data_IF_562049680312
#
_entry.id   IF_562049680312
#
_cell.length_a   1.000
_cell.length_b   1.000
_cell.length_c   1.000
_cell.angle_alpha   90.00
_cell.angle_beta   90.00
_cell.angle_gamma   90.00
#
_symmetry.space_group_name_H-M   'P 1'
#
loop_
_entity.id
_entity.type
_entity.pdbx_description
1 polymer ?
#
# COMPACT_ATOMS: atom_id res chain seq x y z
N UNK A 1 13.67 -19.63 -19.96
CA UNK A 1 13.79 -21.20 -19.53
C UNK A 1 14.65 -20.81 -17.94
N UNK A 2 13.80 -20.43 -16.79
CA UNK A 2 15.03 -20.49 -15.89
C UNK A 2 15.53 -21.68 -15.12
N UNK A 3 16.89 -21.59 -15.03
CA UNK A 3 17.63 -22.73 -14.66
C UNK A 3 17.31 -22.92 -13.38
N UNK A 4 16.85 -23.95 -13.05
CA UNK A 4 16.14 -24.25 -11.60
C UNK A 4 17.20 -25.03 -10.84
N UNK A 5 17.39 -24.96 -9.42
CA UNK A 5 18.11 -25.23 -8.48
C UNK A 5 18.21 -26.36 -8.01
N UNK A 6 19.26 -26.90 -7.63
CA UNK A 6 19.09 -28.70 -7.13
C UNK A 6 17.91 -28.78 -5.85
N UNK A 7 17.04 -29.75 -6.20
CA UNK A 7 15.95 -29.81 -5.24
C UNK A 7 14.85 -29.08 -5.53
N UNK A 8 14.96 -28.18 -6.78
CA UNK A 8 13.27 -27.45 -7.28
C UNK A 8 12.52 -28.40 -8.21
N UNK A 9 10.89 -28.54 -7.55
CA UNK A 9 10.23 -28.98 -8.76
C UNK A 9 9.51 -27.92 -9.17
N UNK A 10 8.98 -28.53 -10.58
CA UNK A 10 7.88 -27.22 -11.30
C UNK A 10 7.26 -28.05 -12.75
N UNK A 11 6.66 -27.58 -13.33
CA UNK A 11 5.71 -28.01 -14.33
C UNK A 11 6.07 -26.53 -15.34
N UNK A 12 6.31 -26.64 -16.68
CA UNK A 12 6.31 -25.86 -17.98
C UNK A 12 4.94 -26.39 -18.32
N UNK A 13 4.13 -25.39 -18.60
CA UNK A 13 3.15 -25.39 -19.64
C UNK A 13 3.62 -24.61 -21.19
N UNK A 14 4.04 -25.02 -22.51
CA UNK A 14 4.38 -24.61 -23.47
C UNK A 14 3.14 -24.79 -24.55
N UNK A 15 2.47 -23.62 -25.24
CA UNK A 15 1.85 -23.62 -26.34
C UNK A 15 2.63 -23.05 -27.71
N UNK A 16 2.24 -24.02 -28.95
CA UNK A 16 2.77 -23.93 -30.25
C UNK A 16 2.86 -22.21 -30.63
N UNK A 17 3.69 -22.49 -30.88
CA UNK A 17 3.99 -20.68 -31.44
C UNK A 17 2.92 -20.19 -33.39
N UNK A 18 3.29 -21.43 -33.19
CA UNK A 18 2.37 -21.58 -34.60
C UNK A 18 0.71 -22.56 -34.99
N UNK A 19 0.31 -21.81 -34.10
CA UNK A 19 -1.33 -22.01 -34.50
C UNK A 19 -1.72 -21.26 -35.99
N UNK A 20 -2.19 -22.39 -37.16
CA UNK A 20 -2.43 -21.68 -38.13
C UNK A 20 -2.70 -20.49 -38.53
N UNK A 21 -2.72 -19.99 -39.55
CA UNK A 21 -2.87 -18.27 -40.04
C UNK A 21 -3.99 -17.83 -40.52
N UNK A 22 -4.48 -19.34 -40.55
CA UNK A 22 -5.89 -19.46 -41.64
C UNK A 22 -6.79 -18.45 -40.76
N UNK A 23 -7.45 -17.42 -41.17
CA UNK A 23 -8.50 -16.18 -40.52
C UNK A 23 -9.92 -17.31 -39.67
N UNK A 24 -9.89 -18.23 -41.05
CA UNK A 24 -10.86 -19.21 -40.62
C UNK A 24 -11.03 -20.19 -39.32
N UNK A 25 -9.64 -20.29 -39.14
CA UNK A 25 -8.93 -21.38 -37.49
C UNK A 25 -8.95 -20.59 -36.34
N UNK A 26 -9.31 -19.58 -36.33
CA UNK A 26 -9.23 -18.38 -34.88
C UNK A 26 -10.22 -19.10 -33.65
N UNK A 27 -9.53 -20.16 -33.73
CA UNK A 27 -10.08 -20.76 -32.22
C UNK A 27 -9.20 -20.86 -31.42
N UNK A 28 -9.43 -19.68 -30.18
CA UNK A 28 -9.08 -19.49 -28.99
C UNK A 28 -9.22 -20.82 -28.29
N UNK A 29 -7.31 -21.30 -28.01
CA UNK A 29 -7.50 -22.19 -27.04
C UNK A 29 -7.30 -21.47 -25.48
N UNK A 30 -8.19 -22.54 -24.81
CA UNK A 30 -8.18 -21.90 -23.28
C UNK A 30 -7.66 -22.72 -22.28
N UNK A 31 -6.57 -23.03 -21.45
CA UNK A 31 -5.71 -23.49 -21.07
C UNK A 31 -6.35 -23.35 -19.49
N UNK A 32 -6.71 -24.21 -18.41
CA UNK A 32 -7.03 -23.84 -17.58
C UNK A 32 -5.95 -24.63 -16.31
N UNK A 33 -5.32 -24.17 -15.93
CA UNK A 33 -4.55 -25.34 -14.83
C UNK A 33 -4.95 -24.85 -13.34
N UNK A 34 -5.17 -26.13 -12.80
CA UNK A 34 -5.69 -25.45 -11.40
C UNK A 34 -4.53 -26.60 -10.85
N UNK A 35 -3.67 -25.76 -9.73
CA UNK A 35 -3.10 -26.41 -8.62
C UNK A 35 -3.62 -26.56 -7.37
N UNK A 36 -3.90 -28.24 -7.03
CA UNK A 36 -4.17 -28.60 -6.15
C UNK A 36 -2.74 -28.68 -4.82
N UNK A 37 -2.68 -28.20 -3.92
CA UNK A 37 -2.02 -28.50 -2.57
C UNK A 37 -2.46 -29.42 -1.91
N UNK A 38 -1.50 -30.70 -0.84
CA UNK A 38 -1.99 -31.64 0.05
C UNK A 38 -2.49 -30.60 1.16
N UNK A 39 -3.81 -31.81 1.67
CA UNK A 39 -3.88 -31.08 2.83
C UNK A 39 -3.81 -31.04 4.00
N UNK A 40 -3.07 -29.70 4.62
CA UNK A 40 -2.51 -29.93 5.70
C UNK A 40 -3.21 -30.60 6.93
N UNK A 41 -2.68 -31.10 7.94
CA UNK A 41 -3.24 -31.33 9.56
C UNK A 41 -4.07 -30.38 10.26
N UNK A 42 -5.04 -30.85 10.91
CA UNK A 42 -6.38 -29.67 11.04
C UNK A 42 -6.55 -28.71 11.40
N UNK A 43 -4.90 -28.68 12.60
CA UNK A 43 -4.70 -27.67 13.52
C UNK A 43 -3.71 -26.78 13.02
N UNK A 44 -2.95 -26.69 12.04
CA UNK A 44 -2.28 -25.93 11.55
C UNK A 44 -2.61 -25.45 10.15
N UNK A 45 -2.19 -24.52 9.35
CA UNK A 45 -1.96 -24.32 7.65
C UNK A 45 -0.53 -24.82 7.26
N UNK A 46 -0.72 -25.40 6.59
CA UNK A 46 -0.01 -26.05 5.71
C UNK A 46 1.35 -24.54 5.07
N UNK A 47 2.72 -25.10 5.63
CA UNK A 47 3.55 -24.16 5.38
C UNK A 47 4.23 -24.27 3.87
N UNK A 48 4.24 -23.53 3.28
CA UNK A 48 5.13 -23.83 1.76
C UNK A 48 6.08 -22.96 1.83
N UNK A 49 7.71 -23.72 1.43
CA UNK A 49 8.86 -22.55 1.75
C UNK A 49 8.52 -21.61 0.62
N UNK A 50 8.15 -21.87 -0.58
CA UNK A 50 8.50 -21.49 -1.80
C UNK A 50 7.21 -21.72 -3.14
N UNK A 51 6.66 -21.07 -3.66
CA UNK A 51 6.05 -21.20 -4.78
C UNK A 51 6.13 -20.19 -5.36
N UNK A 52 6.86 -20.09 -7.17
CA UNK A 52 6.89 -18.98 -8.09
C UNK A 52 6.24 -19.80 -9.17
N UNK A 53 5.01 -18.59 -10.09
CA UNK A 53 4.72 -18.90 -11.27
C UNK A 53 5.20 -17.72 -12.01
N UNK A 54 5.67 -18.21 -13.29
CA UNK A 54 5.54 -17.03 -14.26
C UNK A 54 4.63 -17.38 -15.61
N UNK A 55 3.58 -16.83 -15.47
CA UNK A 55 2.87 -17.33 -17.28
C UNK A 55 2.42 -16.08 -17.79
N UNK A 56 2.21 -15.64 -18.79
CA UNK A 56 1.94 -15.39 -20.10
C UNK A 56 0.62 -15.24 -20.28
N UNK A 57 0.21 -14.42 -20.45
CA UNK A 57 -1.66 -14.33 -21.19
C UNK A 57 -2.12 -15.33 -20.21
N UNK A 58 -2.23 -15.06 -18.78
CA UNK A 58 -2.68 -16.58 -18.28
C UNK A 58 -3.88 -15.36 -16.66
N UNK A 59 -5.14 -15.23 -16.25
CA UNK A 59 -5.02 -15.03 -15.53
C UNK A 59 -4.74 -16.07 -14.15
N UNK A 60 -3.98 -15.61 -13.23
CA UNK A 60 -3.92 -16.04 -12.10
C UNK A 60 -4.84 -15.51 -10.78
N UNK A 61 -5.60 -16.83 -10.69
CA UNK A 61 -6.55 -17.21 -9.53
C UNK A 61 -5.81 -17.80 -8.24
N UNK A 62 -5.77 -17.33 -6.88
CA UNK A 62 -5.75 -17.93 -6.16
C UNK A 62 -6.75 -18.43 -5.07
N UNK A 63 -7.12 -19.76 -5.17
CA UNK A 63 -8.32 -19.61 -4.04
C UNK A 63 -8.14 -20.31 -2.86
N UNK A 64 -6.94 -20.48 -1.99
CA UNK A 64 -6.96 -20.74 -0.65
C UNK A 64 -6.85 -19.98 0.42
N UNK A 65 -7.84 -20.33 1.61
CA UNK A 65 -7.92 -19.47 2.54
C UNK A 65 -6.67 -19.87 3.67
N UNK A 66 -5.73 -18.26 4.07
CA UNK A 66 -4.86 -18.79 4.77
C UNK A 66 -4.98 -19.53 6.11
N UNK A 67 -6.24 -19.81 6.58
CA UNK A 67 -6.64 -21.11 7.42
C UNK A 67 -5.44 -22.17 7.31
N UNK A 68 -5.73 -22.24 5.71
CA UNK A 68 -5.07 -23.93 5.18
C UNK A 68 -3.72 -23.43 4.89
N UNK A 69 -3.34 -22.79 4.13
CA UNK A 69 -1.95 -22.38 3.90
C UNK A 69 -1.20 -20.70 3.81
N UNK A 70 -0.22 -21.31 3.76
CA UNK A 70 1.02 -19.97 4.10
C UNK A 70 2.16 -20.51 3.09
N UNK A 71 2.92 -19.21 2.93
CA UNK A 71 4.00 -19.56 2.29
C UNK A 71 5.37 -18.97 3.14
N UNK A 72 6.34 -19.06 3.08
CA UNK A 72 7.13 -18.15 3.64
C UNK A 72 7.58 -16.98 2.05
N UNK A 73 7.84 -17.72 0.91
CA UNK A 73 8.29 -17.10 -0.24
C UNK A 73 7.05 -17.01 -1.23
N UNK A 74 6.32 -15.83 -1.79
CA UNK A 74 5.84 -16.34 -3.11
C UNK A 74 6.20 -15.35 -3.88
N UNK A 75 6.08 -15.55 -5.32
CA UNK A 75 6.49 -15.03 -6.39
C UNK A 75 5.15 -15.44 -7.49
N UNK A 76 4.58 -14.61 -7.66
CA UNK A 76 3.61 -14.09 -8.69
C UNK A 76 3.90 -13.57 -9.88
N UNK A 77 4.30 -14.00 -11.20
CA UNK A 77 4.46 -13.21 -12.31
C UNK A 77 3.41 -13.60 -13.56
N UNK A 78 2.69 -12.64 -13.92
CA UNK A 78 2.17 -12.92 -15.23
C UNK A 78 2.49 -11.35 -15.78
N UNK A 79 1.97 -11.52 -17.50
CA UNK A 79 2.52 -10.60 -17.84
C UNK A 79 0.72 -9.71 -18.33
N UNK A 80 -0.48 -10.41 -19.58
CA UNK A 80 -1.31 -9.64 -19.87
C UNK A 80 -2.57 -10.54 -18.62
N UNK A 81 -2.74 -11.44 -18.07
CA UNK A 81 -3.68 -11.70 -17.19
C UNK A 81 -3.45 -11.12 -16.07
N UNK A 82 -4.66 -11.28 -15.55
CA UNK A 82 -4.93 -10.44 -13.93
C UNK A 82 -4.18 -11.57 -12.94
N UNK A 83 -3.63 -10.98 -11.60
CA UNK A 83 -3.08 -11.90 -10.46
C UNK A 83 -4.68 -11.28 -9.97
N UNK A 84 -5.13 -12.12 -8.67
CA UNK A 84 -6.54 -11.81 -7.98
C UNK A 84 -6.76 -13.36 -6.92
N UNK A 85 -6.84 -12.64 -5.73
CA UNK A 85 -6.62 -13.46 -4.79
C UNK A 85 -8.14 -13.25 -4.13
N UNK A 86 -9.08 -14.48 -3.96
CA UNK A 86 -10.36 -14.79 -3.99
C UNK A 86 -10.50 -14.82 -2.48
N UNK A 87 -9.42 -15.65 -1.17
CA UNK A 87 -9.44 -15.97 -0.69
C UNK A 87 -8.17 -14.67 0.51
N UNK A 88 -7.81 -14.90 1.40
CA UNK A 88 -6.97 -13.75 2.24
C UNK A 88 -5.30 -15.21 1.85
N UNK A 89 -4.49 -14.65 1.26
CA UNK A 89 -3.17 -15.35 1.21
C UNK A 89 -2.80 -14.47 2.67
N UNK A 90 -1.59 -15.92 2.94
CA UNK A 90 -0.64 -15.39 4.22
C UNK A 90 0.65 -16.07 3.27
N UNK A 91 1.51 -14.94 3.70
CA UNK A 91 3.18 -15.18 3.60
C UNK A 91 4.19 -14.59 4.39
N UNK A 92 5.36 -14.83 4.23
CA UNK A 92 6.50 -14.13 5.22
C UNK A 92 6.85 -12.83 3.71
N UNK A 93 7.39 -13.25 2.57
CA UNK A 93 7.76 -12.82 1.76
C UNK A 93 6.78 -12.84 0.37
N UNK A 94 6.55 -11.52 -0.20
CA UNK A 94 5.24 -12.10 -0.83
C UNK A 94 6.19 -10.58 -2.55
N UNK A 95 6.41 -11.56 -3.75
CA UNK A 95 6.31 -10.62 -4.78
C UNK A 95 5.28 -10.51 -6.08
N UNK A 96 4.39 -9.79 -6.53
CA UNK A 96 3.13 -10.32 -7.41
C UNK A 96 3.82 -8.89 -8.43
N UNK A 97 3.78 -9.65 -9.57
CA UNK A 97 4.07 -8.71 -10.91
C UNK A 97 3.21 -9.09 -11.92
N UNK A 98 2.70 -8.18 -12.42
CA UNK A 98 2.07 -7.98 -13.48
C UNK A 98 2.85 -7.07 -14.71
N UNK A 99 2.51 -7.24 -15.85
CA UNK A 99 2.67 -5.87 -17.24
C UNK A 99 1.28 -5.04 -17.36
N UNK A 100 -0.10 -5.92 -17.49
CA UNK A 100 -0.85 -5.15 -17.96
C UNK A 100 -2.10 -5.35 -17.03
N UNK A 101 -2.06 -6.67 -16.65
CA UNK A 101 -2.94 -7.20 -15.79
C UNK A 101 -2.97 -6.60 -14.56
N UNK A 102 -4.71 -6.30 -13.83
CA UNK A 102 -5.07 -5.80 -12.42
C UNK A 102 -4.66 -6.77 -11.73
N UNK A 103 -4.19 -6.30 -10.54
CA UNK A 103 -3.41 -7.04 -9.19
C UNK A 103 -4.71 -6.49 -8.37
N UNK A 104 -5.36 -7.91 -7.96
CA UNK A 104 -6.51 -7.40 -6.60
C UNK A 104 -6.59 -8.68 -4.90
N UNK A 105 -7.29 -8.56 -3.97
CA UNK A 105 -7.49 -9.45 -4.11
C UNK A 105 -6.94 -8.80 -1.96
N UNK A 106 -6.92 -9.85 -1.24
CA UNK A 106 -6.10 -9.72 0.06
C UNK A 106 -4.92 -10.37 0.30
N UNK A 107 -3.77 -9.83 0.61
CA UNK A 107 -2.14 -10.00 0.34
C UNK A 107 -1.82 -9.71 2.41
N UNK A 108 -1.40 -10.76 2.93
CA UNK A 108 -1.03 -10.76 4.36
C UNK A 108 0.73 -11.55 4.10
N UNK A 109 1.57 -10.07 4.51
CA UNK A 109 2.77 -10.69 4.51
C UNK A 109 3.20 -10.20 5.96
N UNK A 110 4.21 -11.08 6.77
CA UNK A 110 4.79 -11.15 7.99
C UNK A 110 6.21 -9.97 7.96
N UNK A 111 6.88 -9.80 7.24
CA UNK A 111 7.93 -9.22 6.31
C UNK A 111 7.46 -8.37 5.63
N UNK A 112 7.79 -8.63 4.14
CA UNK A 112 7.65 -7.66 2.62
C UNK A 112 6.40 -8.29 1.91
N UNK A 113 6.47 -7.39 1.49
CA UNK A 113 5.78 -7.15 0.15
C UNK A 113 5.73 -6.32 -0.69
N UNK A 114 5.90 -7.10 -2.25
CA UNK A 114 5.55 -5.70 -2.97
C UNK A 114 5.18 -6.56 -4.29
N UNK A 115 4.04 -5.38 -4.52
CA UNK A 115 2.99 -5.31 -5.55
C UNK A 115 3.12 -4.37 -6.79
N UNK A 116 3.22 -5.22 -8.06
CA UNK A 116 3.88 -4.30 -9.76
C UNK A 116 3.37 -4.59 -10.60
N UNK A 117 2.90 -2.88 -11.41
CA UNK A 117 2.33 -3.68 -12.69
C UNK A 117 2.67 -2.68 -13.30
N UNK A 118 2.64 -2.43 -15.03
CA UNK A 118 3.01 -1.54 -15.73
C UNK A 118 1.92 -0.82 -15.95
N UNK A 119 1.13 -1.28 -16.65
CA UNK A 119 -1.03 -0.75 -16.72
C UNK A 119 -1.69 -1.14 -16.33
N UNK A 120 -1.84 -2.30 -15.29
CA UNK A 120 -2.42 -2.41 -14.40
C UNK A 120 -3.17 -1.56 -13.29
N UNK A 121 -4.40 -1.96 -12.77
CA UNK A 121 -4.59 -1.15 -11.31
C UNK A 121 -4.53 -2.14 -10.26
N UNK A 122 -4.29 -2.21 -9.64
CA UNK A 122 -3.65 -2.42 -8.02
C UNK A 122 -5.11 -1.60 -6.84
N UNK A 123 -5.52 -3.06 -6.48
CA UNK A 123 -6.88 -2.78 -5.62
C UNK A 123 -6.85 -3.68 -4.11
N UNK A 124 -7.67 -3.54 -3.54
CA UNK A 124 -8.15 -4.59 -2.59
C UNK A 124 -7.10 -4.46 -1.23
N UNK A 125 -6.91 -5.26 -0.75
CA UNK A 125 -6.07 -4.68 0.89
C UNK A 125 -5.08 -5.88 0.95
N UNK A 126 -3.75 -5.10 1.70
CA UNK A 126 -2.89 -5.38 1.77
C UNK A 126 -2.83 -4.88 3.29
N UNK A 127 -2.09 -6.09 4.41
CA UNK A 127 -1.35 -6.32 5.13
C UNK A 127 0.00 -6.41 5.20
N UNK A 128 0.44 -5.69 6.14
CA UNK A 128 1.97 -6.07 6.33
C UNK A 128 2.49 -5.56 8.00
N UNK A 129 3.41 -6.19 8.35
CA UNK A 129 4.11 -6.09 9.43
C UNK A 129 5.37 -5.39 9.31
N UNK A 130 5.70 -5.94 8.36
CA UNK A 130 7.38 -5.13 8.05
C UNK A 130 6.80 -3.95 6.78
N UNK A 131 7.41 -3.91 5.28
CA UNK A 131 7.27 -3.27 4.50
C UNK A 131 6.40 -3.61 3.34
N UNK A 132 5.57 -2.29 2.81
CA UNK A 132 4.78 -2.69 1.34
C UNK A 132 5.38 -1.89 0.47
N UNK A 133 6.01 -2.45 -0.69
CA UNK A 133 6.09 -1.87 -1.82
C UNK A 133 5.18 -2.17 -3.37
N UNK A 134 4.16 -1.21 -3.14
CA UNK A 134 3.25 -1.20 -4.22
C UNK A 134 3.53 0.30 -5.32
N UNK A 135 3.96 -0.51 -6.70
CA UNK A 135 4.17 0.34 -7.80
C UNK A 135 3.24 0.05 -9.08
N UNK A 136 2.94 1.28 -9.60
CA UNK A 136 2.78 0.92 -10.98
C UNK A 136 2.82 2.11 -12.17
N UNK A 137 3.08 1.52 -13.18
CA UNK A 137 3.81 2.91 -14.38
C UNK A 137 2.18 3.69 -14.65
N UNK A 138 1.26 3.09 -14.80
CA UNK A 138 -0.10 3.70 -15.63
C UNK A 138 -1.48 3.72 -15.00
N UNK A 139 -1.18 2.60 -14.38
CA UNK A 139 -2.39 2.15 -13.69
C UNK A 139 -2.58 2.92 -12.56
N UNK A 140 -4.28 2.92 -11.95
CA UNK A 140 -4.44 3.60 -10.58
C UNK A 140 -4.16 2.42 -9.86
N UNK A 141 -3.66 2.99 -8.38
CA UNK A 141 -3.89 2.66 -6.88
C UNK A 141 -5.20 3.14 -6.68
N UNK A 142 -6.43 2.11 -6.36
CA UNK A 142 -7.23 2.60 -6.27
C UNK A 142 -8.41 1.66 -5.07
N UNK A 143 -9.06 2.37 -4.66
CA UNK A 143 -10.04 1.87 -3.77
C UNK A 143 -8.97 0.44 -2.74
N UNK A 144 -7.59 1.07 -2.37
CA UNK A 144 -6.96 0.04 -1.98
C UNK A 144 -6.76 0.28 0.15
N UNK A 145 -7.17 -0.45 0.68
CA UNK A 145 -6.78 -0.73 1.89
C UNK A 145 -5.36 -1.50 2.29
N UNK A 146 -4.66 -0.52 3.03
CA UNK A 146 -3.11 -0.77 3.52
C UNK A 146 -3.26 -1.00 5.22
N UNK A 147 -3.19 -1.85 5.70
CA UNK A 147 -3.23 -2.27 7.43
C UNK A 147 -1.42 -2.46 7.73
N UNK A 148 -0.79 -1.80 8.39
CA UNK A 148 0.45 -1.79 8.95
C UNK A 148 0.63 -1.73 10.27
N UNK A 149 0.96 -3.60 10.17
CA UNK A 149 0.90 -4.03 12.00
C UNK A 149 2.32 -4.16 12.64
N UNK A 150 2.78 -3.12 13.41
CA UNK A 150 3.63 -2.90 14.26
C UNK A 150 4.17 -3.44 15.34
N UNK A 151 4.67 -4.90 15.36
CA UNK A 151 5.25 -5.39 16.26
C UNK A 151 6.50 -5.43 16.93
N UNK A 152 7.55 -4.21 16.37
CA UNK A 152 8.73 -4.14 16.77
C UNK A 152 9.01 -2.70 16.68
N UNK A 153 8.34 -1.79 17.88
CA UNK A 153 8.80 -0.66 18.05
C UNK A 153 10.35 -0.05 17.51
N UNK A 154 11.19 -1.34 17.46
CA UNK A 154 12.46 -0.33 17.39
C UNK A 154 12.95 -0.13 15.63
N UNK A 155 11.92 -0.41 15.09
CA UNK A 155 11.76 -0.47 13.34
C UNK A 155 10.55 0.04 12.76
N UNK A 156 10.63 0.83 12.05
CA UNK A 156 9.37 1.51 11.22
C UNK A 156 9.05 0.30 10.54
N UNK A 157 7.42 0.14 10.49
CA UNK A 157 6.89 -0.39 9.05
C UNK A 157 6.84 0.67 7.94
N UNK A 158 6.87 0.29 6.82
CA UNK A 158 7.20 1.19 5.48
C UNK A 158 6.08 0.70 4.86
N UNK A 159 5.67 2.01 4.04
CA UNK A 159 4.63 1.89 2.62
C UNK A 159 5.23 2.38 1.78
N UNK A 160 5.34 2.06 0.88
CA UNK A 160 5.67 2.71 -0.36
C UNK A 160 4.40 2.76 -1.35
N UNK A 161 3.91 3.81 -2.06
CA UNK A 161 2.90 3.66 -2.75
C UNK A 161 3.39 4.50 -4.08
N UNK A 162 3.72 4.03 -5.27
CA UNK A 162 3.82 4.68 -6.27
C UNK A 162 3.22 4.15 -7.65
N UNK A 163 3.32 5.65 -8.16
CA UNK A 163 2.77 5.52 -9.50
C UNK A 163 3.19 6.83 -10.89
N UNK A 164 3.59 6.47 -11.69
CA UNK A 164 3.82 7.68 -13.25
C UNK A 164 2.06 8.75 -13.16
N UNK A 165 1.53 8.07 -13.68
CA UNK A 165 0.56 8.36 -14.55
C UNK A 165 -1.12 8.41 -13.91
N UNK A 166 -1.62 7.25 -13.05
CA UNK A 166 -2.19 7.07 -12.28
C UNK A 166 -2.19 7.83 -11.23
N UNK A 167 -3.87 7.94 -10.63
CA UNK A 167 -4.50 8.31 -9.13
C UNK A 167 -3.95 7.08 -7.94
N UNK A 168 -3.20 7.96 -6.92
CA UNK A 168 -3.52 7.13 -5.39
C UNK A 168 -4.83 7.33 -4.78
N UNK A 169 -5.47 6.63 -4.55
CA UNK A 169 -6.50 6.41 -3.60
C UNK A 169 -6.39 5.44 -2.18
N UNK A 170 -6.33 5.67 -1.88
CA UNK A 170 -5.96 4.85 -0.71
C UNK A 170 -6.59 5.11 1.36
N UNK A 171 -6.82 4.15 1.47
CA UNK A 171 -7.00 3.69 3.03
C UNK A 171 -6.23 3.35 4.06
N UNK A 172 -5.64 4.07 4.86
CA UNK A 172 -4.98 3.55 5.63
C UNK A 172 -4.98 3.15 7.13
N UNK A 173 -5.06 2.15 7.84
CA UNK A 173 -4.25 1.81 9.00
C UNK A 173 -3.62 1.23 10.05
N UNK A 174 -3.13 2.43 10.77
CA UNK A 174 -1.92 1.98 11.21
C UNK A 174 -2.53 1.15 12.70
N UNK A 175 -1.78 -0.28 12.89
CA UNK A 175 -1.81 -0.80 14.05
C UNK A 175 -0.44 -1.46 14.78
N UNK A 176 -0.64 -1.34 16.05
CA UNK A 176 0.59 -1.84 16.90
C UNK A 176 0.42 -1.99 18.02
N UNK A 177 0.64 -3.13 19.10
CA UNK A 177 0.68 -2.99 19.95
C UNK A 177 1.83 -2.41 20.94
N UNK A 178 2.57 -1.63 20.51
CA UNK A 178 4.16 -1.04 20.94
C UNK A 178 3.60 0.00 21.45
N UNK A 179 3.75 0.82 22.49
CA UNK A 179 4.13 1.63 22.52
C UNK A 179 4.98 2.47 21.68
N UNK A 180 4.77 3.71 20.75
CA UNK A 180 6.01 4.50 20.38
C UNK A 180 6.39 3.92 18.71
N UNK A 181 5.17 3.16 18.81
CA UNK A 181 4.87 2.22 16.76
C UNK A 181 5.46 3.24 16.27
N UNK A 182 6.27 2.72 14.63
CA UNK A 182 7.05 3.86 13.94
C UNK A 182 6.25 3.28 12.90
N UNK A 183 6.02 4.47 12.26
CA UNK A 183 4.91 4.01 10.67
C UNK A 183 6.18 5.17 9.69
N UNK A 184 6.71 4.83 8.09
CA UNK A 184 6.69 5.92 7.52
C UNK A 184 6.20 5.24 6.13
N UNK A 185 5.63 6.50 5.72
CA UNK A 185 4.89 6.39 4.51
C UNK A 185 5.13 7.27 3.42
N UNK A 186 5.98 6.86 1.74
CA UNK A 186 6.14 7.41 0.89
C UNK A 186 4.66 7.10 0.27
N UNK A 187 4.36 8.09 -0.81
CA UNK A 187 2.99 8.28 -1.71
C UNK A 187 3.10 9.29 -2.80
N UNK A 188 3.89 8.57 -4.38
CA UNK A 188 4.30 9.68 -5.45
C UNK A 188 3.28 9.43 -6.30
N UNK A 189 3.12 10.33 -7.07
CA UNK A 189 2.78 9.89 -8.50
C UNK A 189 3.07 11.52 -9.40
N UNK A 190 3.28 11.17 -10.72
CA UNK A 190 3.69 12.61 -11.30
C UNK A 190 2.41 13.43 -11.83
N UNK A 191 1.50 12.53 -12.39
CA UNK A 191 0.23 12.95 -13.27
C UNK A 191 -0.98 12.80 -12.44
N UNK A 192 -1.44 11.97 -11.67
CA UNK A 192 -2.28 11.80 -11.09
C UNK A 192 -2.59 11.96 -9.89
N UNK A 193 -4.06 12.31 -9.03
CA UNK A 193 -4.71 12.69 -8.07
C UNK A 193 -3.69 12.09 -6.87
N UNK A 194 -3.38 12.85 -5.95
CA UNK A 194 -3.20 11.79 -4.50
C UNK A 194 -4.18 11.84 -3.61
N UNK A 195 -5.22 10.79 -3.26
CA UNK A 195 -6.02 10.60 -2.15
C UNK A 195 -5.93 9.86 -0.95
N UNK A 196 -5.35 10.28 0.35
CA UNK A 196 -5.24 9.42 0.72
C UNK A 196 -5.50 9.28 2.37
N UNK A 197 -5.99 8.82 3.29
CA UNK A 197 -6.67 8.69 4.54
C UNK A 197 -6.50 7.80 5.79
N UNK A 198 -5.46 8.57 6.53
CA UNK A 198 -4.62 7.49 7.31
C UNK A 198 -6.18 7.74 8.44
N UNK A 199 -6.86 6.30 8.39
CA UNK A 199 -8.17 6.64 8.92
C UNK A 199 -7.79 5.81 10.57
N UNK A 200 -7.06 5.47 11.10
CA UNK A 200 -6.50 5.25 12.72
C UNK A 200 -4.88 4.91 12.79
N UNK A 201 -4.70 5.34 14.12
CA UNK A 201 -3.08 4.89 14.45
C UNK A 201 -3.31 4.62 15.72
N UNK A 202 -2.18 4.30 16.28
CA UNK A 202 -2.45 3.73 17.94
C UNK A 202 -1.71 5.36 18.51
N UNK A 203 -2.64 5.50 19.61
CA UNK A 203 -1.81 6.81 20.33
C UNK A 203 -0.74 6.93 20.88
N UNK A 204 0.08 7.86 20.93
CA UNK A 204 1.52 8.12 20.98
C UNK A 204 2.70 7.15 20.06
N UNK A 205 1.98 6.50 18.68
CA UNK A 205 2.71 6.79 17.52
C UNK A 205 3.32 7.68 17.12
N UNK A 206 4.51 7.25 15.96
CA UNK A 206 4.80 8.09 15.23
C UNK A 206 5.16 7.89 14.10
N UNK A 207 3.88 9.12 12.95
CA UNK A 207 3.68 9.07 11.52
C UNK A 207 5.20 9.81 10.91
N UNK A 208 6.11 9.36 10.10
CA UNK A 208 6.35 10.27 9.03
C UNK A 208 6.05 9.73 7.87
N UNK A 209 5.30 10.96 6.83
CA UNK A 209 4.40 10.63 5.82
C UNK A 209 5.32 11.70 5.30
N UNK A 210 5.16 11.49 3.63
CA UNK A 210 5.78 12.11 2.53
C UNK A 210 4.60 12.05 0.80
N UNK A 211 4.05 12.79 0.85
CA UNK A 211 3.28 12.42 -0.49
C UNK A 211 3.20 13.67 -1.27
N UNK A 212 3.29 13.24 -2.24
CA UNK A 212 4.04 14.02 -3.59
C UNK A 212 3.47 13.84 -5.05
N UNK A 213 2.86 15.50 -5.37
CA UNK A 213 2.36 14.30 -6.90
C UNK A 213 3.00 15.64 -7.92
N UNK A 214 2.87 16.00 -8.84
CA UNK A 214 3.27 17.01 -9.55
C UNK A 214 2.03 17.83 -10.36
N UNK A 215 1.43 17.10 -11.24
CA UNK A 215 0.29 18.39 -11.83
C UNK A 215 -1.35 18.15 -11.59
N UNK A 216 -1.59 17.36 -10.42
CA UNK A 216 -2.69 16.99 -10.12
C UNK A 216 -2.76 17.41 -8.30
N UNK A 217 -4.16 17.23 -8.06
CA UNK A 217 -4.44 17.48 -6.43
C UNK A 217 -3.56 16.65 -5.17
N UNK A 218 -3.37 17.03 -4.52
CA UNK A 218 -2.99 16.36 -3.12
C UNK A 218 -3.65 16.44 -2.25
N UNK A 219 -4.14 15.47 -1.62
CA UNK A 219 -4.89 15.49 -0.33
C UNK A 219 -4.60 14.39 0.69
N UNK A 220 -4.62 14.64 2.15
CA UNK A 220 -4.32 13.84 3.01
C UNK A 220 -5.46 14.22 3.90
N UNK A 221 -6.23 13.04 4.64
CA UNK A 221 -6.53 13.25 6.34
C UNK A 221 -6.39 11.94 6.77
N UNK A 222 -5.76 12.96 8.27
CA UNK A 222 -5.20 12.19 9.24
C UNK A 222 -5.88 12.30 10.52
N UNK A 223 -5.78 10.79 11.14
CA UNK A 223 -7.12 10.48 12.22
C UNK A 223 -6.58 11.53 13.84
N UNK A 224 -7.49 11.35 14.35
CA UNK A 224 -7.38 12.26 15.41
C UNK A 224 -6.31 11.94 16.68
N UNK A 225 -5.46 10.69 16.52
CA UNK A 225 -4.75 10.92 17.19
C UNK A 225 -3.12 10.78 16.64
N UNK A 226 -3.29 11.22 15.67
CA UNK A 226 -2.04 12.36 14.93
C UNK A 226 -1.54 13.23 16.10
N UNK A 227 0.03 13.47 15.82
CA UNK A 227 0.07 14.10 16.83
C UNK A 227 1.82 14.65 16.09
N UNK A 228 2.44 15.72 15.36
CA UNK A 228 3.39 16.17 14.77
C UNK A 228 3.33 17.32 14.25
N UNK A 229 4.53 17.48 13.48
CA UNK A 229 5.01 18.17 12.55
C UNK A 229 4.01 18.52 11.35
N UNK A 230 3.58 19.25 10.60
CA UNK A 230 3.00 19.44 8.89
C UNK A 230 3.11 20.50 8.53
N UNK A 231 3.51 20.09 6.72
CA UNK A 231 3.94 20.87 5.88
C UNK A 231 3.32 20.60 4.11
N UNK A 232 2.64 21.35 4.04
CA UNK A 232 1.64 21.50 3.17
C UNK A 232 1.70 22.41 2.04
N UNK A 233 2.58 22.34 0.87
CA UNK A 233 2.80 22.74 -0.23
C UNK A 233 2.88 22.95 -1.91
N UNK A 234 2.42 23.85 -2.54
CA UNK A 234 2.35 23.76 -4.00
C UNK A 234 2.92 24.88 -4.19
N UNK A 235 3.44 24.75 -5.83
CA UNK A 235 4.13 25.97 -6.18
C UNK A 235 3.20 26.91 -7.49
N UNK A 236 2.01 26.88 -7.83
CA UNK A 236 1.32 27.24 -8.64
C UNK A 236 -0.17 27.31 -8.20
N UNK A 237 -0.64 26.92 -7.29
CA UNK A 237 -1.81 26.68 -6.77
C UNK A 237 -1.97 27.15 -5.05
N UNK A 238 -3.07 26.33 -4.49
CA UNK A 238 -3.34 27.14 -2.74
C UNK A 238 -2.65 25.64 -2.04
N UNK A 239 -2.05 25.96 -1.63
CA UNK A 239 -2.38 24.76 0.07
C UNK A 239 -3.43 25.54 0.68
N UNK A 240 -4.02 24.11 1.22
CA UNK A 240 -5.50 24.71 2.04
C UNK A 240 -5.31 23.36 3.64
N UNK A 241 -5.48 24.19 5.07
CA UNK A 241 -5.47 23.46 5.80
C UNK A 241 -6.82 23.35 6.38
N UNK A 242 -7.92 21.95 6.33
CA UNK A 242 -9.57 21.48 6.50
C UNK A 242 -9.65 21.45 8.21
N UNK A 243 -10.14 21.93 8.62
CA UNK A 243 -9.73 21.72 10.54
C UNK A 243 -11.44 21.21 10.72
N UNK A 244 -11.20 19.51 11.22
CA UNK A 244 -12.29 18.86 11.53
C UNK A 244 -12.51 19.08 13.32
N UNK A 245 -13.79 18.89 13.61
CA UNK A 245 -13.62 18.65 15.16
C UNK A 245 -13.43 17.48 15.50
N UNK A 246 -12.10 17.35 16.61
CA UNK A 246 -11.56 16.17 17.13
C UNK A 246 -12.12 15.78 18.87
N UNK A 247 -12.33 14.38 18.66
CA UNK A 247 -12.61 13.93 20.20
C UNK A 247 -11.04 14.09 21.04
N UNK A 248 -10.74 13.73 22.09
CA UNK A 248 -9.38 13.43 22.56
C UNK A 248 -9.54 11.89 22.35
N UNK A 249 -8.39 11.15 21.60
CA UNK A 249 -8.42 9.65 21.91
C UNK A 249 -7.90 9.19 22.73
N UNK A 250 -7.12 9.40 24.02
CA UNK A 250 -7.27 9.27 25.44
C UNK A 250 -8.45 9.25 26.12
N UNK A 251 -9.30 10.00 25.91
CA UNK A 251 -10.94 10.38 26.53
C UNK A 251 -10.17 11.29 27.95
N UNK A 252 -9.18 12.07 28.02
CA UNK A 252 -8.85 12.51 28.95
C UNK A 252 -9.38 14.25 29.11
N UNK A 253 -10.27 14.18 28.13
CA UNK A 253 -10.66 16.04 27.95
C UNK A 253 -9.73 16.74 27.27
N UNK A 254 -8.73 16.20 27.07
CA UNK A 254 -7.88 17.49 26.57
C UNK A 254 -8.09 18.15 25.38
N UNK A 255 -7.80 19.83 25.41
CA UNK A 255 -8.33 20.24 24.26
C UNK A 255 -7.26 19.89 23.02
N UNK A 256 -7.83 19.92 22.02
CA UNK A 256 -6.68 19.94 20.64
C UNK A 256 -6.05 20.83 20.35
N UNK A 257 -4.87 21.44 20.07
CA UNK A 257 -3.96 22.06 20.16
C UNK A 257 -3.23 22.30 18.56
N UNK A 258 -3.39 22.99 18.00
CA UNK A 258 -2.74 23.59 16.77
C UNK A 258 -2.29 25.24 16.51
N UNK A 259 -1.09 24.96 15.79
CA UNK A 259 -0.77 26.37 14.98
C UNK A 259 -0.45 26.46 13.66
N UNK A 260 -0.54 27.27 12.70
CA UNK A 260 -0.24 27.32 11.11
C UNK A 260 0.47 28.58 11.18
N UNK A 261 1.67 28.66 10.09
CA UNK A 261 1.67 29.25 9.58
C UNK A 261 2.12 29.69 8.62
N UNK A 262 1.86 30.54 7.90
CA UNK A 262 2.30 30.72 6.54
C UNK A 262 2.44 31.98 6.08
N UNK A 263 3.92 32.12 5.27
CA UNK A 263 4.71 32.98 4.83
C UNK A 263 3.52 34.67 4.59
N UNK A 264 4.28 35.50 4.63
CA UNK A 264 3.22 36.83 4.90
C UNK A 264 3.27 36.60 3.11
N UNK A 265 1.46 37.09 2.88
CA UNK A 265 0.69 36.74 1.75
C UNK A 265 0.73 35.80 0.58
N UNK A 266 1.88 34.26 1.16
CA UNK A 266 1.70 32.98 0.86
C UNK A 266 0.95 32.68 0.75
N UNK A 267 -0.21 31.95 -0.27
CA UNK A 267 -1.42 30.98 -0.18
C UNK A 267 -0.32 29.59 -0.69
N UNK A 268 0.88 29.59 -1.39
CA UNK A 268 1.28 27.86 -1.85
C UNK A 268 1.89 26.73 -0.88
N UNK A 269 2.05 27.89 0.41
CA UNK A 269 2.71 27.11 1.66
C UNK A 269 1.69 27.16 2.85
N UNK A 270 1.40 25.69 3.61
CA UNK A 270 0.80 25.85 4.82
C UNK A 270 1.54 24.98 5.64
N UNK A 271 2.40 25.37 6.92
CA UNK A 271 3.35 24.94 8.18
C UNK A 271 2.43 24.99 9.44
N UNK A 272 3.07 23.96 10.05
CA UNK A 272 2.70 24.22 11.51
C UNK A 272 2.68 22.92 12.68
N UNK A 273 2.18 22.77 13.20
CA UNK A 273 2.55 21.80 14.42
C UNK A 273 0.61 21.23 14.96
N UNK A 274 0.22 20.13 15.18
CA UNK A 274 -0.68 19.59 15.63
C UNK A 274 -0.25 18.73 17.13
N UNK A 275 -1.09 18.90 18.36
CA UNK A 275 -1.00 17.92 19.56
C UNK A 275 -1.87 18.07 20.40
N UNK A 276 -1.93 16.93 21.27
CA UNK A 276 -2.61 16.86 22.60
C UNK A 276 -2.00 17.35 23.49
N UNK A 277 -1.89 18.59 24.81
CA UNK A 277 -1.38 18.78 25.60
C UNK A 277 -1.71 17.93 26.68
N UNK A 278 -0.58 17.37 27.39
CA UNK A 278 -0.05 16.80 28.71
C UNK A 278 -0.62 17.31 29.66
N UNK A 279 -0.58 18.63 30.23
CA UNK A 279 -1.08 19.03 31.21
C UNK A 279 0.12 19.87 31.80
N UNK A 280 1.44 18.91 31.19
CA UNK A 280 2.84 19.25 32.22
C UNK A 280 3.50 20.38 32.48
N UNK A 281 3.20 21.46 30.95
CA UNK A 281 3.89 22.56 31.02
C UNK A 281 5.01 22.72 30.28
N UNK A 282 5.75 21.18 29.96
CA UNK A 282 7.09 20.80 29.19
C UNK A 282 6.09 20.71 27.51
N UNK A 283 6.79 21.38 26.51
CA UNK A 283 6.94 21.47 25.30
C UNK A 283 7.05 20.17 24.77
N UNK A 284 6.58 18.91 25.03
CA UNK A 284 6.99 17.64 24.30
C UNK A 284 6.88 17.64 23.13
N UNK A 285 7.66 18.04 22.41
CA UNK A 285 7.12 17.85 20.34
C UNK A 285 7.08 16.96 19.96
N UNK A 286 5.55 16.50 19.43
CA UNK A 286 5.48 15.59 19.17
C UNK A 286 6.40 14.91 17.48
N UNK A 287 7.08 13.79 17.72
CA UNK A 287 7.99 13.10 17.03
C UNK A 287 7.04 13.02 15.32
N UNK A 288 6.20 12.61 15.45
CA UNK A 288 5.10 12.87 14.19
C UNK A 288 5.99 14.00 12.64
N UNK A 289 6.03 13.79 11.39
CA UNK A 289 6.16 14.49 10.35
C UNK A 289 5.24 14.40 9.24
N UNK A 290 4.67 15.20 8.53
CA UNK A 290 4.01 14.85 7.43
C UNK A 290 3.88 16.41 6.15
N UNK A 291 4.73 15.75 5.26
CA UNK A 291 4.88 16.59 3.94
C UNK A 291 4.21 16.10 2.68
N UNK A 292 3.25 17.19 2.26
CA UNK A 292 1.95 16.80 1.40
C UNK A 292 2.87 18.08 0.05
N UNK A 293 2.96 17.94 -1.23
CA UNK A 293 3.18 18.40 -1.93
C UNK A 293 2.58 18.45 -3.55
N UNK A 294 2.76 19.24 -4.03
CA UNK A 294 2.10 19.09 -5.55
C UNK A 294 2.76 20.31 -6.32
N UNK A 295 2.88 20.40 -7.61
CA UNK A 295 3.66 21.28 -8.06
C UNK A 295 2.58 22.82 -8.96
N UNK A 296 1.38 22.07 -9.34
CA UNK A 296 0.44 22.66 -10.75
C UNK A 296 -0.84 22.42 -10.20
N UNK A 297 -1.35 21.90 -9.08
CA UNK A 297 -2.96 22.41 -8.50
C UNK A 297 -2.61 22.33 -7.08
N UNK A 298 -4.22 21.74 -6.32
CA UNK A 298 -3.91 22.04 -4.82
C UNK A 298 -3.36 21.21 -3.95
N UNK A 299 -2.84 21.51 -3.03
CA UNK A 299 -2.43 20.37 -2.02
C UNK A 299 -3.64 21.02 -0.51
N UNK A 300 -4.15 19.98 -0.24
CA UNK A 300 -5.28 19.75 1.05
C UNK A 300 -4.74 18.88 2.20
N UNK A 301 -4.41 19.25 3.52
CA UNK A 301 -4.20 18.46 4.64
C UNK A 301 -5.63 19.02 5.25
N UNK A 302 -5.99 17.67 5.77
CA UNK A 302 -7.34 17.57 6.53
C UNK A 302 -6.67 17.21 8.44
N UNK A 303 -7.01 18.22 8.90
CA UNK A 303 -6.72 18.23 10.36
C UNK A 303 -7.91 18.12 10.79
#
# INVERSE_FOLDING_TARGET
MESRRSGERGVGIFTPVHLCRCVACLRSVRVKTVIIFPQGEHLSPLWIKELETDVDNTNLAIDVDKKYLCFDHLKLCATNGDVYSIAPMCMTEGFVKTESGDISGTFIATRNLAIKTSNGSIKGRYISSGSLDISTTNGPIQEATFVLENKDASKANELRLETSNGPIDADIYLEGDTRNAKYEITAKTSSGALDMSVKAMPVDSTLIFSGKTSNDSAYLSLPAEYQGSFNVRTSNDRADLVKSTRRDPKGAGRTWVWWSSSPRNSKTIVSGLSYWPDGRGDLDVPNGSVTLSTSNAKATLEL
#
